data_IF_352145286938
#
_entry.id   IF_352145286938
#
_cell.length_a   1.000
_cell.length_b   1.000
_cell.length_c   1.000
_cell.angle_alpha   90.00
_cell.angle_beta   90.00
_cell.angle_gamma   90.00
#
_symmetry.space_group_name_H-M   'P 1'
#
loop_
_entity.id
_entity.type
_entity.pdbx_description
1 polymer ?
#
# COMPACT_ATOMS: atom_id res chain seq x y z
N UNK A 1 2.27 -8.56 -62.47
CA UNK A 1 1.80 -9.82 -61.85
C UNK A 1 0.73 -9.38 -60.70
N UNK A 2 -0.17 -9.77 -60.41
CA UNK A 2 -1.60 -9.14 -59.56
C UNK A 2 -0.70 -8.64 -58.26
N UNK A 3 -2.00 -8.25 -57.71
CA UNK A 3 -2.72 -7.99 -56.14
C UNK A 3 -1.94 -8.01 -55.30
N UNK A 4 -2.18 -7.15 -54.06
CA UNK A 4 -3.79 -7.61 -53.66
C UNK A 4 -3.89 -6.32 -52.36
N UNK A 5 -4.62 -5.04 -52.68
CA UNK A 5 -5.79 -4.79 -51.94
C UNK A 5 -5.32 -3.77 -50.97
N UNK A 6 -5.71 -2.29 -50.53
CA UNK A 6 -6.55 -2.17 -49.55
C UNK A 6 -8.16 -2.06 -49.58
N UNK A 7 -8.31 -1.30 -48.83
CA UNK A 7 -8.55 -0.24 -47.65
C UNK A 7 -10.12 -1.04 -46.84
N UNK A 8 -10.40 0.40 -45.80
CA UNK A 8 -11.97 -0.03 -45.50
C UNK A 8 -11.68 1.51 -44.63
N UNK A 9 -11.90 3.08 -45.51
CA UNK A 9 -13.44 3.25 -45.27
C UNK A 9 -14.34 3.32 -43.92
N UNK A 10 -13.97 4.31 -43.01
CA UNK A 10 -15.58 5.16 -43.40
C UNK A 10 -16.09 4.83 -42.01
N UNK A 11 -17.06 5.31 -41.36
CA UNK A 11 -17.50 6.80 -41.44
C UNK A 11 -18.14 7.48 -40.13
N UNK A 12 -18.29 8.45 -39.69
CA UNK A 12 -18.62 9.14 -38.53
C UNK A 12 -20.19 9.38 -39.05
N UNK A 13 -21.12 8.85 -38.13
CA UNK A 13 -22.96 9.52 -38.72
C UNK A 13 -23.24 9.40 -37.13
N UNK A 14 -23.19 11.15 -36.68
CA UNK A 14 -23.95 11.67 -35.57
C UNK A 14 -25.67 11.39 -36.12
N UNK A 15 -26.30 10.72 -35.27
CA UNK A 15 -27.92 11.03 -35.71
C UNK A 15 -28.59 10.98 -33.72
N UNK A 16 -28.53 12.18 -33.79
CA UNK A 16 -29.35 12.99 -32.22
C UNK A 16 -31.25 12.31 -32.57
N UNK A 17 -31.89 11.78 -31.90
CA UNK A 17 -32.95 12.32 -31.18
C UNK A 17 -33.68 11.05 -30.17
N UNK A 18 -34.78 11.96 -29.66
CA UNK A 18 -35.11 11.23 -28.17
C UNK A 18 -36.57 10.67 -28.36
N UNK A 19 -36.62 9.62 -27.28
CA UNK A 19 -37.59 9.24 -26.38
C UNK A 19 -38.11 7.55 -26.21
N UNK A 20 -38.39 7.28 -24.98
CA UNK A 20 -39.33 7.78 -23.65
C UNK A 20 -39.66 5.84 -23.28
N UNK A 21 -39.43 6.01 -22.19
CA UNK A 21 -40.21 5.06 -21.09
C UNK A 21 -38.88 3.16 -20.56
N UNK A 22 -38.95 3.66 -19.88
CA UNK A 22 -38.86 1.76 -19.34
C UNK A 22 -37.43 2.03 -17.92
N UNK A 23 -37.64 2.74 -16.61
CA UNK A 23 -36.34 1.84 -15.36
C UNK A 23 -36.56 0.35 -15.53
N UNK A 24 -35.68 0.32 -15.61
CA UNK A 24 -34.68 -0.81 -14.20
C UNK A 24 -33.31 0.06 -13.54
N UNK A 25 -33.75 0.35 -12.39
CA UNK A 25 -32.10 0.36 -11.69
C UNK A 25 -31.84 -1.01 -11.45
N UNK A 26 -30.42 -1.30 -12.42
CA UNK A 26 -29.76 -1.98 -11.23
C UNK A 26 -28.76 -1.77 -10.36
N UNK A 27 -30.19 -2.00 -9.14
CA UNK A 27 -29.38 -2.09 -7.85
C UNK A 27 -28.88 -3.44 -7.42
N UNK A 28 -27.45 -3.40 -7.69
CA UNK A 28 -26.55 -4.43 -7.15
C UNK A 28 -25.35 -3.90 -7.77
N UNK A 29 -24.40 -3.85 -6.73
CA UNK A 29 -24.80 -3.66 -4.99
C UNK A 29 -23.82 -2.71 -4.66
N UNK A 30 -23.75 -2.04 -3.79
CA UNK A 30 -23.35 -0.88 -2.79
C UNK A 30 -22.44 -2.35 -1.75
N UNK A 31 -20.95 -2.76 -2.31
CA UNK A 31 -20.36 -2.87 -1.43
C UNK A 31 -19.24 -2.17 -0.72
N UNK A 32 -20.40 -1.69 0.21
CA UNK A 32 -19.95 -0.70 1.12
C UNK A 32 -18.99 -1.75 2.14
N UNK A 33 -18.61 -2.65 1.66
CA UNK A 33 -17.18 -3.00 2.61
C UNK A 33 -16.38 -1.63 2.25
N UNK A 34 -16.17 -1.00 3.13
CA UNK A 34 -15.03 0.69 3.40
C UNK A 34 -13.89 -0.60 3.17
N UNK A 35 -13.08 -1.03 1.95
CA UNK A 35 -12.01 -0.56 1.65
C UNK A 35 -11.29 0.80 2.34
N UNK A 36 -10.96 1.08 3.17
CA UNK A 36 -10.47 2.59 3.32
C UNK A 36 -9.38 1.63 2.57
N UNK A 37 -8.72 2.97 1.39
CA UNK A 37 -7.89 2.88 0.91
C UNK A 37 -6.59 2.84 1.98
N UNK A 38 -6.17 2.41 2.44
CA UNK A 38 -4.82 2.39 3.74
C UNK A 38 -4.00 3.26 3.50
N UNK A 39 -3.94 4.47 3.66
CA UNK A 39 -3.03 5.92 2.88
C UNK A 39 -1.82 5.32 3.51
N UNK A 40 -0.78 5.21 2.67
CA UNK A 40 0.48 4.91 2.43
C UNK A 40 1.07 6.09 2.67
N UNK A 41 1.95 6.15 4.12
CA UNK A 41 1.98 7.13 4.94
C UNK A 41 3.69 7.56 4.66
N UNK A 42 4.60 6.55 4.63
CA UNK A 42 5.86 6.14 4.16
C UNK A 42 6.86 5.12 4.33
N UNK A 43 7.96 5.20 4.47
CA UNK A 43 8.70 3.99 4.86
C UNK A 43 8.97 4.15 6.93
N UNK A 44 9.70 2.97 7.42
CA UNK A 44 9.51 3.01 8.50
C UNK A 44 10.72 3.11 9.21
N UNK A 45 10.91 3.83 9.89
CA UNK A 45 12.49 4.36 10.84
C UNK A 45 12.71 2.86 12.06
N UNK A 46 13.84 2.46 11.62
CA UNK A 46 13.27 1.08 12.53
C UNK A 46 14.23 1.52 13.59
N UNK A 47 15.31 2.57 14.13
CA UNK A 47 16.10 2.40 14.81
C UNK A 47 15.04 3.29 15.56
N UNK A 48 14.30 4.42 15.43
CA UNK A 48 13.58 4.97 16.25
C UNK A 48 12.35 3.72 17.12
N UNK A 49 11.98 2.69 16.09
CA UNK A 49 11.44 1.79 16.73
C UNK A 49 11.93 1.30 17.93
N UNK A 50 13.51 0.79 17.83
CA UNK A 50 14.42 0.29 19.21
C UNK A 50 14.13 1.49 20.06
N UNK A 51 14.56 2.44 19.75
CA UNK A 51 14.67 3.57 20.50
C UNK A 51 13.22 3.22 22.08
N UNK A 52 11.89 3.79 20.73
CA UNK A 52 10.81 4.04 21.57
C UNK A 52 10.89 2.16 22.53
N UNK A 53 10.99 1.30 22.23
CA UNK A 53 10.68 0.35 22.73
C UNK A 53 11.83 -0.28 23.62
N UNK A 54 12.93 0.19 23.79
CA UNK A 54 14.02 -0.43 24.63
C UNK A 54 14.71 0.46 25.28
N UNK A 55 14.52 1.79 25.06
CA UNK A 55 14.96 3.18 25.20
C UNK A 55 16.00 3.72 24.52
N UNK A 56 16.99 4.90 25.24
CA UNK A 56 18.06 5.24 24.68
C UNK A 56 19.36 4.18 24.41
N UNK A 57 19.72 4.20 22.99
CA UNK A 57 21.49 3.40 23.01
C UNK A 57 20.81 2.33 22.40
N UNK A 58 19.60 1.72 22.00
CA UNK A 58 19.37 0.74 21.39
C UNK A 58 19.41 1.06 19.60
N UNK A 59 19.84 0.10 18.96
CA UNK A 59 19.64 0.64 17.40
C UNK A 59 19.48 -0.94 16.85
N UNK A 60 18.92 -0.72 15.31
CA UNK A 60 18.57 -1.51 14.51
C UNK A 60 19.79 -2.34 13.81
N UNK A 61 19.48 -3.84 13.61
CA UNK A 61 20.56 -4.71 13.02
C UNK A 61 19.62 -5.46 12.32
N UNK A 62 20.44 -5.41 10.96
CA UNK A 62 19.53 -7.08 10.06
C UNK A 62 20.62 -7.87 10.48
N UNK A 63 19.30 -8.83 10.96
CA UNK A 63 19.79 -10.50 11.15
C UNK A 63 19.39 -11.25 9.76
N UNK A 64 18.19 -10.87 8.96
CA UNK A 64 18.14 -12.20 8.32
C UNK A 64 17.32 -10.93 6.82
N UNK A 65 16.95 -11.63 6.16
CA UNK A 65 16.55 -10.54 4.74
C UNK A 65 15.07 -10.93 4.17
N UNK A 66 14.40 -11.50 5.58
CA UNK A 66 13.01 -11.30 5.37
C UNK A 66 12.21 -10.38 6.28
N UNK A 67 10.92 -10.29 6.30
CA UNK A 67 10.16 -9.18 6.89
C UNK A 67 10.34 -8.99 8.73
N UNK A 68 10.71 -10.28 9.07
CA UNK A 68 10.97 -10.48 10.50
C UNK A 68 12.92 -9.93 10.61
N UNK A 69 13.47 -9.48 9.83
CA UNK A 69 14.88 -9.54 9.86
C UNK A 69 15.80 -8.58 10.26
N UNK A 70 14.77 -7.63 11.30
CA UNK A 70 15.62 -6.54 11.52
C UNK A 70 15.60 -6.96 13.21
N UNK A 71 16.55 -6.64 13.76
CA UNK A 71 16.30 -6.69 15.35
C UNK A 71 17.14 -5.78 16.41
N UNK A 72 16.88 -5.44 17.17
CA UNK A 72 17.44 -4.17 17.94
C UNK A 72 18.48 -4.56 18.94
N UNK A 73 19.49 -4.26 18.97
CA UNK A 73 20.76 -4.53 19.31
C UNK A 73 21.61 -3.31 20.50
N UNK A 74 22.07 -3.81 21.75
CA UNK A 74 22.60 -3.17 22.58
C UNK A 74 23.35 -3.78 23.62
N UNK A 75 24.89 -3.68 23.12
CA UNK A 75 25.89 -4.62 24.01
C UNK A 75 25.99 -6.13 23.89
N UNK A 76 25.79 -6.07 22.57
CA UNK A 76 25.80 -7.83 22.33
C UNK A 76 24.41 -8.48 22.89
N UNK A 77 23.21 -7.89 23.36
CA UNK A 77 22.17 -8.15 23.19
C UNK A 77 20.80 -7.96 22.37
N UNK A 78 20.03 -8.79 21.44
CA UNK A 78 19.19 -8.53 20.72
C UNK A 78 17.49 -8.55 21.65
N UNK A 79 16.81 -8.09 20.55
CA UNK A 79 15.50 -8.08 20.84
C UNK A 79 14.85 -8.08 19.67
N UNK A 80 13.46 -8.37 19.35
CA UNK A 80 12.62 -7.92 18.03
C UNK A 80 12.03 -6.47 18.14
N UNK A 81 12.04 -6.06 17.04
CA UNK A 81 11.48 -5.21 16.55
C UNK A 81 9.80 -4.90 16.43
N UNK A 82 9.15 -4.27 16.69
CA UNK A 82 7.66 -3.62 16.62
C UNK A 82 7.69 -2.90 15.99
N UNK A 83 7.57 -2.53 14.52
CA UNK A 83 7.61 -1.86 13.88
C UNK A 83 6.40 -1.09 13.60
N UNK A 84 5.52 -0.98 14.38
CA UNK A 84 4.31 -0.29 14.23
C UNK A 84 4.04 0.98 15.45
N UNK A 85 4.87 0.66 16.02
CA UNK A 85 5.73 1.84 17.28
C UNK A 85 6.19 2.97 16.66
N UNK A 86 7.02 2.51 15.68
CA UNK A 86 7.78 4.11 14.52
C UNK A 86 6.36 4.47 13.77
N UNK A 87 5.21 4.02 13.23
CA UNK A 87 4.64 4.42 12.34
C UNK A 87 3.92 5.26 13.48
N UNK A 88 2.91 4.87 14.60
CA UNK A 88 2.76 5.36 15.80
C UNK A 88 3.43 7.14 16.05
N UNK A 89 4.64 6.82 16.31
CA UNK A 89 5.38 7.86 16.72
C UNK A 89 6.22 8.76 15.70
N UNK A 90 6.51 8.50 14.36
CA UNK A 90 7.24 8.77 13.00
C UNK A 90 5.91 9.70 12.67
N UNK A 91 4.85 9.45 12.78
CA UNK A 91 3.44 9.84 11.92
C UNK A 91 2.45 10.79 12.95
N UNK A 92 2.94 10.86 14.00
CA UNK A 92 2.01 10.97 15.21
C UNK A 92 0.36 10.96 14.87
N UNK A 93 0.34 9.62 14.67
CA UNK A 93 -1.19 8.64 14.27
C UNK A 93 -1.22 6.99 14.90
N UNK A 94 -1.69 7.80 15.73
CA UNK A 94 -2.24 6.31 16.85
C UNK A 94 -3.10 4.90 15.94
N UNK A 95 -3.09 5.17 14.42
CA UNK A 95 -4.05 4.02 14.17
C UNK A 95 -3.13 4.18 12.81
N UNK A 96 -1.62 4.44 12.54
CA UNK A 96 -0.36 3.98 12.00
C UNK A 96 -0.19 2.63 12.15
N UNK A 97 0.36 1.84 11.10
CA UNK A 97 0.36 0.78 11.63
C UNK A 97 1.71 0.30 10.54
N UNK A 98 2.56 -0.95 10.70
CA UNK A 98 3.29 -1.32 9.45
C UNK A 98 2.98 -2.69 8.56
N UNK A 99 3.90 -2.41 7.84
CA UNK A 99 3.39 -3.62 6.50
C UNK A 99 4.25 -3.60 6.16
N UNK A 100 4.82 -5.36 5.62
CA UNK A 100 6.11 -5.71 5.37
C UNK A 100 5.66 -6.46 3.87
N UNK A 101 6.30 -5.72 2.71
CA UNK A 101 5.78 -6.53 1.24
C UNK A 101 6.86 -7.58 0.84
N UNK A 102 7.65 -8.38 1.80
CA UNK A 102 8.65 -9.30 1.33
C UNK A 102 10.13 -9.29 1.34
N UNK A 103 10.50 -8.03 2.26
CA UNK A 103 11.77 -8.25 2.51
C UNK A 103 11.95 -7.19 3.44
N UNK A 104 13.21 -7.36 4.20
CA UNK A 104 13.65 -6.64 5.72
C UNK A 104 13.70 -5.11 5.02
N UNK A 105 13.94 -4.56 3.90
CA UNK A 105 13.98 -3.55 4.08
C UNK A 105 12.65 -2.96 3.10
N UNK A 106 11.42 -3.58 2.86
CA UNK A 106 9.95 -3.43 2.27
C UNK A 106 8.86 -3.13 3.60
N UNK A 107 9.12 -2.42 4.74
CA UNK A 107 8.35 -2.09 5.32
C UNK A 107 8.30 -0.50 5.08
N UNK A 108 6.40 -0.28 5.17
CA UNK A 108 5.95 0.58 5.02
C UNK A 108 4.99 0.89 6.31
N UNK A 109 4.84 1.95 5.87
CA UNK A 109 3.38 2.66 7.30
C UNK A 109 2.35 3.18 6.32
N UNK A 110 0.95 2.53 7.18
CA UNK A 110 0.37 2.91 6.58
C UNK A 110 -0.89 3.10 7.53
N UNK A 111 -1.91 4.07 7.32
CA UNK A 111 -3.24 4.14 8.33
C UNK A 111 -4.73 3.30 7.86
#
# INVERSE_FOLDING_TARGET
MFANRPPVLGVAFSCLAFGVFGSPTPGRGSDSGSLQARAWLGGVDVNLACQIQNGDGWTSQKNDNGCDGWVCIMDGKTASVNMDVACVTQYYLNQAYAKCKGGVYDWACYL
#
